data_IF_906555621983
#
_entry.id   IF_906555621983
#
_cell.length_a   1.000
_cell.length_b   1.000
_cell.length_c   1.000
_cell.angle_alpha   90.00
_cell.angle_beta   90.00
_cell.angle_gamma   90.00
#
_symmetry.space_group_name_H-M   'P 1'
#
loop_
_entity.id
_entity.type
_entity.pdbx_description
1 polymer ?
#
# COMPACT_ATOMS: atom_id res chain seq x y z
N UNK A 1 -0.24 17.38 16.11
CA UNK A 1 1.82 17.35 16.51
C UNK A 1 2.28 18.29 17.11
N UNK A 2 2.31 20.22 17.29
CA UNK A 2 2.65 20.64 17.65
C UNK A 2 2.09 20.55 19.04
N UNK A 3 1.16 20.74 19.92
CA UNK A 3 0.43 20.82 21.00
C UNK A 3 1.08 19.95 21.58
N UNK A 4 0.58 18.24 21.23
CA UNK A 4 1.82 17.09 22.13
C UNK A 4 2.79 17.37 22.23
N UNK A 5 3.92 18.16 21.44
CA UNK A 5 5.08 18.25 21.73
C UNK A 5 5.35 18.83 23.04
N UNK A 6 4.54 20.06 22.95
CA UNK A 6 4.38 21.05 24.21
C UNK A 6 4.35 20.71 25.67
N UNK A 7 3.04 19.31 25.74
CA UNK A 7 2.45 18.77 26.31
C UNK A 7 3.54 17.40 26.78
N UNK A 8 4.21 16.66 26.09
CA UNK A 8 4.35 15.45 26.09
C UNK A 8 6.29 15.54 24.97
N UNK A 9 7.13 16.02 25.80
CA UNK A 9 8.37 16.10 25.12
C UNK A 9 9.21 15.24 24.80
N UNK A 10 9.05 14.54 25.48
CA UNK A 10 10.00 13.21 26.33
C UNK A 10 9.44 11.96 25.20
N UNK A 11 8.31 12.04 24.86
CA UNK A 11 7.23 10.78 23.97
C UNK A 11 8.02 9.47 23.44
N UNK A 12 8.86 10.36 23.02
CA UNK A 12 9.79 9.72 22.31
C UNK A 12 11.30 8.68 22.67
N UNK A 13 11.50 9.37 24.15
CA UNK A 13 12.42 8.51 24.68
C UNK A 13 11.83 7.78 25.67
N UNK A 14 10.52 7.86 26.33
CA UNK A 14 9.83 7.12 27.14
C UNK A 14 9.14 5.92 26.04
N UNK A 15 8.38 6.06 25.09
CA UNK A 15 8.03 5.11 24.58
C UNK A 15 8.69 4.29 23.42
N UNK A 16 9.95 4.80 22.98
CA UNK A 16 10.65 4.55 21.73
C UNK A 16 10.06 4.83 20.05
N UNK A 17 8.98 5.09 20.63
CA UNK A 17 8.44 5.55 18.74
C UNK A 17 7.47 6.48 19.01
N UNK A 18 7.40 7.95 18.23
CA UNK A 18 6.80 8.64 17.89
C UNK A 18 4.54 8.19 17.65
N UNK A 19 4.80 7.13 17.19
CA UNK A 19 3.12 6.46 17.04
C UNK A 19 2.63 6.37 18.31
N UNK A 20 3.22 6.54 19.44
CA UNK A 20 2.71 6.59 20.82
C UNK A 20 2.18 7.92 21.46
N UNK A 21 2.30 8.99 20.96
CA UNK A 21 2.04 10.32 21.17
C UNK A 21 0.55 10.36 21.37
N UNK A 22 -0.40 9.85 20.67
CA UNK A 22 -1.64 9.84 20.41
C UNK A 22 -2.30 8.97 21.73
N UNK A 23 -2.59 8.18 22.29
CA UNK A 23 -2.60 7.58 23.56
C UNK A 23 -1.85 7.64 24.61
N UNK A 24 -0.49 8.82 24.31
CA UNK A 24 0.04 8.67 25.11
C UNK A 24 -0.71 10.12 25.76
N UNK A 25 -0.79 11.22 25.04
CA UNK A 25 -1.61 12.17 25.11
C UNK A 25 -3.14 12.04 26.17
N UNK A 26 -3.85 10.82 25.55
CA UNK A 26 -4.98 10.62 26.12
C UNK A 26 -4.56 10.45 27.38
N UNK A 27 -4.22 9.47 27.76
CA UNK A 27 -3.85 8.62 28.83
C UNK A 27 -3.20 9.93 29.56
N UNK A 28 -2.91 10.84 29.78
CA UNK A 28 -2.41 12.27 30.32
C UNK A 28 -3.57 13.37 30.25
N UNK A 29 -4.31 13.47 29.34
CA UNK A 29 -5.30 14.68 29.26
C UNK A 29 -6.32 14.58 30.16
N UNK A 30 -7.65 12.74 29.98
CA UNK A 30 -8.27 12.72 29.66
C UNK A 30 -8.46 12.18 31.05
N UNK A 31 -9.72 12.14 32.21
CA UNK A 31 -10.00 11.20 32.84
C UNK A 31 -9.82 9.86 33.04
N UNK A 32 -10.02 9.05 34.13
CA UNK A 32 -10.02 7.55 33.28
C UNK A 32 -10.77 6.92 32.69
N UNK A 33 -12.63 6.95 32.60
CA UNK A 33 -13.25 6.56 31.47
C UNK A 33 -13.30 7.45 30.52
N UNK A 34 -12.87 8.21 30.06
CA UNK A 34 -12.94 8.92 28.74
C UNK A 34 -11.88 8.37 28.31
N UNK A 35 -10.36 8.28 28.98
CA UNK A 35 -9.43 7.22 28.85
C UNK A 35 -9.70 6.57 28.18
N UNK A 36 -10.76 5.32 28.77
CA UNK A 36 -10.70 4.38 27.89
C UNK A 36 -11.64 4.13 26.63
N UNK A 37 -12.57 5.55 26.66
CA UNK A 37 -13.82 5.49 25.44
C UNK A 37 -13.00 5.62 24.09
N UNK A 38 -11.84 6.87 24.66
CA UNK A 38 -10.67 6.92 23.30
C UNK A 38 -10.10 6.02 22.90
N UNK A 39 -8.80 5.37 23.39
CA UNK A 39 -8.16 4.31 23.48
C UNK A 39 -9.29 3.40 22.52
N UNK A 40 -10.19 3.19 23.01
CA UNK A 40 -11.30 1.90 22.17
C UNK A 40 -11.68 2.39 20.84
N UNK A 41 -11.71 3.78 20.69
CA UNK A 41 -12.07 4.19 19.75
C UNK A 41 -11.13 4.72 18.40
N UNK A 42 -9.72 4.80 18.92
CA UNK A 42 -8.20 4.56 18.41
C UNK A 42 -8.11 2.96 17.96
N UNK A 43 -8.62 2.41 18.85
CA UNK A 43 -8.33 0.32 18.50
C UNK A 43 -9.64 0.05 17.22
N UNK A 44 -10.17 0.43 17.34
CA UNK A 44 -11.72 0.14 16.54
C UNK A 44 -11.19 0.73 14.90
N UNK A 45 -10.93 2.33 14.87
CA UNK A 45 -10.49 2.60 13.61
C UNK A 45 -9.63 1.74 13.04
N UNK A 46 -8.22 1.52 13.95
CA UNK A 46 -7.04 0.52 13.76
C UNK A 46 -7.58 -0.54 12.77
N UNK A 47 -8.82 -1.60 13.91
CA UNK A 47 -9.03 -2.78 13.48
C UNK A 47 -10.19 -2.68 12.28
N UNK A 48 -10.88 -1.49 11.65
CA UNK A 48 -11.68 -1.54 10.70
C UNK A 48 -10.83 -1.04 9.68
N UNK A 49 -9.81 -0.57 9.83
CA UNK A 49 -9.02 -0.63 8.41
C UNK A 49 -7.97 -1.54 8.53
N UNK A 50 -7.33 -2.58 9.30
CA UNK A 50 -6.72 -4.12 9.06
C UNK A 50 -7.59 -4.90 8.60
N UNK A 51 -8.87 -5.10 8.49
CA UNK A 51 -9.92 -5.79 8.01
C UNK A 51 -10.27 -5.31 6.56
N UNK A 52 -10.64 -4.21 6.29
CA UNK A 52 -10.38 -4.01 5.10
C UNK A 52 -9.35 -3.97 4.20
N UNK A 53 -7.96 -4.18 4.81
CA UNK A 53 -6.87 -4.16 3.81
C UNK A 53 -6.56 -5.88 3.37
N UNK A 54 -6.82 -6.30 5.03
CA UNK A 54 -6.90 -7.84 4.85
C UNK A 54 -7.92 -8.11 4.28
N UNK A 55 -9.05 -8.26 3.85
CA UNK A 55 -10.24 -8.66 2.78
C UNK A 55 -9.89 -8.04 1.41
N UNK A 56 -9.22 -7.08 0.77
CA UNK A 56 -8.45 -6.91 -0.44
C UNK A 56 -7.40 -7.75 -0.55
N UNK A 57 -6.46 -8.08 0.12
CA UNK A 57 -5.39 -8.82 -0.01
C UNK A 57 -5.82 -10.10 -0.01
N UNK A 58 -6.98 -10.42 0.48
CA UNK A 58 -7.35 -11.77 0.18
C UNK A 58 -7.98 -12.05 -1.33
N UNK A 59 -8.65 -11.05 -1.45
CA UNK A 59 -9.51 -11.33 -2.40
C UNK A 59 -8.46 -11.39 -3.34
N UNK A 60 -7.54 -10.70 -3.37
CA UNK A 60 -6.23 -10.52 -4.79
C UNK A 60 -5.70 -12.03 -4.90
N UNK A 61 -5.29 -12.42 -3.70
CA UNK A 61 -4.81 -13.43 -3.84
C UNK A 61 -5.98 -15.09 -3.99
N UNK A 62 -7.11 -14.95 -3.55
CA UNK A 62 -7.76 -16.18 -4.04
C UNK A 62 -8.20 -15.91 -5.46
N UNK A 63 -9.00 -14.65 -5.73
CA UNK A 63 -9.78 -14.60 -7.04
C UNK A 63 -9.11 -14.05 -8.04
N UNK A 64 -7.77 -13.25 -7.79
CA UNK A 64 -7.28 -12.96 -8.82
C UNK A 64 -6.02 -14.45 -9.18
N UNK A 65 -5.59 -14.49 -8.08
CA UNK A 65 -4.41 -15.39 -8.29
C UNK A 65 -4.62 -16.82 -8.02
N UNK A 66 -5.55 -17.40 -7.50
CA UNK A 66 -6.22 -18.79 -7.11
C UNK A 66 -7.34 -19.11 -8.63
N UNK A 67 -7.98 -18.53 -8.85
CA UNK A 67 -8.86 -18.41 -9.92
C UNK A 67 -7.58 -18.03 -11.33
N UNK A 68 -7.06 -17.99 -11.60
CA UNK A 68 -6.04 -18.22 -12.91
C UNK A 68 -5.09 -19.41 -13.03
N UNK A 69 -4.80 -19.79 -11.56
CA UNK A 69 -4.08 -20.88 -11.63
C UNK A 69 -5.50 -22.11 -11.93
N UNK A 70 -6.83 -22.00 -11.29
CA UNK A 70 -7.50 -22.94 -10.62
C UNK A 70 -8.95 -22.17 -11.63
N UNK A 71 -9.03 -22.63 -12.64
CA UNK A 71 -10.38 -21.89 -13.19
C UNK A 71 -11.40 -22.82 -12.55
N UNK A 72 -11.44 -23.69 -12.60
CA UNK A 72 -12.93 -24.49 -11.94
C UNK A 72 -12.73 -24.79 -10.64
N UNK A 73 -12.22 -24.27 -9.42
CA UNK A 73 -12.65 -24.07 -8.20
C UNK A 73 -13.59 -23.88 -8.17
N UNK A 74 -14.16 -24.86 -7.02
CA UNK A 74 -15.52 -25.05 -6.48
C UNK A 74 -16.07 -24.21 -5.08
N UNK A 75 -17.36 -23.15 -5.19
CA UNK A 75 -17.21 -22.13 -4.01
C UNK A 75 -16.82 -22.13 -2.74
N UNK A 76 -16.98 -24.30 -2.14
CA UNK A 76 -16.77 -24.78 -0.94
C UNK A 76 -14.75 -24.60 -0.97
N UNK A 77 -14.06 -24.10 -1.84
CA UNK A 77 -12.64 -24.41 -2.18
C UNK A 77 -12.14 -23.24 -2.23
N UNK A 78 -13.03 -21.90 -2.54
CA UNK A 78 -12.70 -20.51 -2.75
C UNK A 78 -13.10 -20.51 -1.00
N UNK A 79 -13.86 -20.13 -0.41
CA UNK A 79 -14.36 -20.39 0.97
C UNK A 79 -13.09 -20.63 1.85
N UNK A 80 -12.39 -22.02 1.56
CA UNK A 80 -11.58 -22.76 2.46
C UNK A 80 -10.67 -21.99 2.02
N UNK A 81 -9.76 -21.59 0.91
CA UNK A 81 -8.54 -20.50 0.41
C UNK A 81 -8.58 -19.59 0.96
N UNK A 82 -9.88 -18.69 1.19
CA UNK A 82 -9.69 -17.31 1.59
C UNK A 82 -9.45 -17.55 2.89
N UNK A 83 -9.98 -18.43 4.11
CA UNK A 83 -10.10 -18.77 5.04
C UNK A 83 -8.62 -18.80 5.54
N UNK A 84 -7.87 -19.61 4.74
CA UNK A 84 -6.63 -19.86 5.08
C UNK A 84 -5.24 -18.61 4.72
N UNK A 85 -5.54 -18.06 3.31
CA UNK A 85 -5.14 -17.00 2.81
C UNK A 85 -5.20 -15.83 4.04
N UNK A 86 -6.43 -15.75 4.79
CA UNK A 86 -6.82 -14.98 5.74
C UNK A 86 -5.45 -14.59 7.00
N UNK A 87 -5.67 -16.17 7.34
CA UNK A 87 -4.84 -16.58 8.54
C UNK A 87 -3.03 -16.39 7.83
N UNK A 88 -3.12 -16.70 6.98
CA UNK A 88 -1.20 -16.57 6.82
C UNK A 88 -0.82 -15.33 6.25
N UNK A 89 -1.93 -14.33 5.79
CA UNK A 89 -1.70 -13.05 5.44
C UNK A 89 -1.35 -11.77 7.01
N UNK A 90 -2.60 -12.10 7.78
CA UNK A 90 -2.29 -11.71 9.04
C UNK A 90 -1.43 -12.30 9.56
N UNK A 91 -0.89 -13.53 9.74
CA UNK A 91 0.38 -13.74 10.54
C UNK A 91 1.54 -13.49 10.07
N UNK A 92 1.62 -13.34 9.00
CA UNK A 92 2.61 -12.75 7.73
C UNK A 92 3.20 -11.12 8.39
N UNK A 93 1.62 -10.40 8.39
CA UNK A 93 2.03 -9.31 8.96
C UNK A 93 2.24 -8.83 10.56
N UNK A 94 1.66 -9.76 11.10
CA UNK A 94 1.92 -9.64 12.55
C UNK A 94 3.27 -9.66 12.88
N UNK A 95 3.87 -10.77 11.90
CA UNK A 95 5.43 -10.90 12.10
C UNK A 95 6.66 -9.82 11.35
N UNK A 96 5.80 -9.32 10.40
CA UNK A 96 6.23 -8.09 10.26
C UNK A 96 6.48 -6.84 11.07
N UNK A 97 5.39 -6.86 11.65
CA UNK A 97 5.15 -5.87 12.58
C UNK A 97 5.92 -6.06 13.79
N UNK A 98 6.67 -7.48 13.88
CA UNK A 98 7.25 -7.19 15.02
C UNK A 98 8.92 -6.87 15.41
N UNK A 99 8.75 -7.22 14.07
CA UNK A 99 10.53 -6.61 13.12
C UNK A 99 10.65 -5.05 12.78
N UNK A 100 9.52 -4.06 12.82
CA UNK A 100 9.71 -2.72 12.07
C UNK A 100 8.73 -1.89 13.25
N UNK A 101 9.62 -1.24 13.97
CA UNK A 101 9.44 -0.19 15.06
C UNK A 101 8.38 0.90 14.58
N UNK A 102 8.26 1.47 13.64
CA UNK A 102 7.83 2.17 12.88
C UNK A 102 6.37 2.30 12.36
N UNK A 103 5.76 2.51 12.42
CA UNK A 103 4.39 2.24 11.46
C UNK A 103 3.85 3.22 10.78
N UNK A 104 5.12 4.70 10.80
CA UNK A 104 4.70 5.63 10.27
C UNK A 104 5.42 5.01 8.93
N UNK A 105 6.91 4.29 9.05
CA UNK A 105 7.80 4.52 8.14
C UNK A 105 7.35 3.20 7.39
N UNK A 106 6.44 2.16 7.61
CA UNK A 106 5.78 1.53 7.24
C UNK A 106 5.02 2.09 6.34
N UNK A 107 4.05 2.89 6.71
CA UNK A 107 3.00 3.55 5.37
C UNK A 107 3.32 4.82 4.89
N UNK A 108 4.59 5.36 4.75
CA UNK A 108 4.84 5.67 3.92
C UNK A 108 5.99 5.38 3.00
N UNK A 109 6.54 3.91 3.07
CA UNK A 109 6.86 2.85 2.41
C UNK A 109 5.58 2.45 1.60
N UNK A 110 4.38 1.74 1.59
CA UNK A 110 3.25 1.48 1.56
C UNK A 110 2.38 2.49 0.15
N UNK A 111 2.29 3.81 0.66
CA UNK A 111 2.50 4.72 -0.23
C UNK A 111 2.92 5.19 -1.13
N UNK A 112 4.51 5.13 -0.84
CA UNK A 112 5.54 5.39 -1.86
C UNK A 112 5.46 4.13 -2.74
N UNK A 113 5.63 3.14 -2.53
CA UNK A 113 5.01 2.18 -3.66
C UNK A 113 3.92 2.29 -4.20
N UNK A 114 2.83 2.26 -3.68
CA UNK A 114 1.40 2.49 -4.72
C UNK A 114 1.85 3.55 -5.37
N UNK A 115 2.09 4.80 -5.15
CA UNK A 115 1.85 5.55 -6.05
C UNK A 115 3.12 5.49 -6.99
N UNK A 116 4.23 4.89 -7.53
CA UNK A 116 5.18 4.78 -7.72
C UNK A 116 4.76 3.24 -8.90
N UNK A 117 3.91 2.08 -8.10
CA UNK A 117 3.25 1.06 -9.13
C UNK A 117 2.18 1.28 -9.85
N UNK A 118 1.13 1.71 -8.93
CA UNK A 118 0.22 1.29 -9.56
C UNK A 118 -0.95 3.06 -9.81
N UNK A 119 -0.35 4.10 -8.99
CA UNK A 119 -1.20 5.50 -9.40
C UNK A 119 -1.02 5.96 -10.83
N UNK A 120 0.62 6.18 -11.02
CA UNK A 120 1.05 6.77 -12.45
C UNK A 120 0.40 5.70 -13.32
N UNK A 121 0.56 4.46 -13.35
CA UNK A 121 0.45 3.26 -14.80
C UNK A 121 -1.24 3.30 -14.75
N UNK A 122 -2.11 3.46 -13.63
CA UNK A 122 -3.29 3.73 -13.82
C UNK A 122 -4.34 4.69 -14.34
N UNK A 123 -3.61 6.01 -14.12
CA UNK A 123 -3.42 7.53 -14.49
C UNK A 123 -3.05 7.49 -16.12
N UNK A 124 -2.25 7.11 -16.65
CA UNK A 124 -1.64 6.74 -17.82
C UNK A 124 -2.91 6.02 -18.87
N UNK A 125 -3.34 4.62 -18.38
CA UNK A 125 -4.61 3.88 -18.67
C UNK A 125 -6.13 4.65 -18.92
N UNK A 126 -5.85 5.63 -17.62
CA UNK A 126 -7.19 5.92 -18.17
C UNK A 126 -7.52 7.17 -19.52
N UNK A 127 -6.13 8.02 -19.26
CA UNK A 127 -6.00 9.37 -19.82
C UNK A 127 -5.16 9.28 -21.45
N UNK A 128 -4.13 8.67 -20.82
CA UNK A 128 -3.44 9.04 -22.03
C UNK A 128 -3.21 7.52 -23.18
N UNK A 129 -4.23 8.40 -24.24
CA UNK A 129 -4.48 7.17 -25.10
C UNK A 129 -3.20 6.35 -25.85
N UNK A 130 -2.04 6.79 -25.69
CA UNK A 130 -0.70 6.05 -26.30
C UNK A 130 -0.20 5.09 -25.88
N UNK A 131 -1.05 4.53 -24.08
CA UNK A 131 -0.55 3.97 -23.65
C UNK A 131 -0.89 2.41 -23.75
N UNK A 132 0.16 1.55 -23.94
CA UNK A 132 0.55 0.05 -24.36
C UNK A 132 0.75 -0.51 -23.15
N UNK A 133 -0.44 -1.58 -23.64
CA UNK A 133 0.10 -2.84 -22.53
C UNK A 133 1.62 -2.92 -21.53
N UNK A 134 1.97 -3.09 -22.44
CA UNK A 134 3.65 -3.43 -22.12
C UNK A 134 4.38 -2.18 -21.50
N UNK A 135 3.79 -0.79 -22.26
CA UNK A 135 4.44 0.30 -21.32
C UNK A 135 3.72 0.06 -19.90
N UNK A 136 2.60 -0.30 -19.44
CA UNK A 136 2.50 0.29 -18.19
C UNK A 136 2.47 -1.52 -17.29
N UNK A 137 2.82 -2.31 -17.58
CA UNK A 137 3.51 -3.51 -17.02
C UNK A 137 5.24 -2.97 -16.31
N UNK A 138 5.78 -2.55 -17.97
CA UNK A 138 6.98 -2.21 -17.29
C UNK A 138 7.19 -0.69 -16.58
N UNK A 139 6.50 0.19 -16.64
CA UNK A 139 6.34 1.83 -15.78
C UNK A 139 5.97 0.72 -14.21
N UNK A 140 5.01 -0.31 -14.11
CA UNK A 140 4.83 -1.20 -12.81
C UNK A 140 5.83 -1.59 -11.95
N UNK A 141 6.34 -2.20 -13.23
CA UNK A 141 7.54 -3.56 -12.60
C UNK A 141 8.74 -2.38 -11.71
N UNK A 142 9.21 -1.55 -13.52
CA UNK A 142 10.51 -0.34 -12.93
C UNK A 142 10.01 0.61 -11.88
N UNK A 143 8.67 1.11 -11.63
CA UNK A 143 8.19 1.67 -10.24
C UNK A 143 8.76 1.07 -8.97
N UNK A 144 8.05 0.05 -9.17
CA UNK A 144 8.41 -0.91 -8.21
C UNK A 144 9.87 -1.35 -7.68
N UNK A 145 10.63 -1.54 -8.48
CA UNK A 145 12.42 -1.79 -8.27
C UNK A 145 13.30 -0.87 -7.73
N UNK A 146 12.70 0.15 -8.66
CA UNK A 146 13.46 1.23 -8.46
C UNK A 146 13.20 1.48 -6.76
N UNK A 147 11.79 2.22 -6.55
CA UNK A 147 11.38 2.09 -4.91
C UNK A 147 12.04 1.25 -4.10
N UNK A 148 11.97 0.29 -4.22
CA UNK A 148 12.44 -1.05 -3.20
C UNK A 148 13.68 -1.14 -3.19
N UNK A 149 14.91 -0.89 -4.00
CA UNK A 149 15.67 -0.50 -4.17
C UNK A 149 16.46 0.92 -3.58
N UNK A 150 16.00 1.77 -3.47
CA UNK A 150 15.68 3.26 -3.37
C UNK A 150 16.39 3.09 -2.08
N UNK A 151 14.61 2.24 -1.00
CA UNK A 151 14.34 2.12 0.38
C UNK A 151 15.58 1.19 0.80
N UNK A 152 16.42 0.15 0.02
CA UNK A 152 17.19 -0.60 0.71
C UNK A 152 18.50 -0.07 0.76
N UNK A 153 18.54 1.16 -0.04
CA UNK A 153 20.22 1.82 -0.34
C UNK A 153 19.93 3.03 0.80
N UNK A 154 18.68 3.01 1.73
CA UNK A 154 18.85 3.69 3.22
C UNK A 154 18.39 5.33 2.39
N UNK A 155 17.58 5.72 0.92
CA UNK A 155 17.18 6.76 0.60
C UNK A 155 18.56 8.13 0.59
N UNK A 156 19.34 7.83 0.00
CA UNK A 156 20.42 8.68 -0.29
C UNK A 156 19.86 10.21 -0.84
N UNK A 157 20.66 11.07 0.15
CA UNK A 157 19.96 12.35 -0.09
C UNK A 157 19.13 12.50 0.66
N UNK A 158 18.47 12.51 1.25
CA UNK A 158 17.02 12.49 1.96
C UNK A 158 16.10 12.60 1.46
N UNK A 159 16.10 11.52 0.21
CA UNK A 159 14.87 12.06 -0.94
C UNK A 159 14.09 10.39 -0.74
N UNK A 160 12.66 10.34 0.21
CA UNK A 160 11.95 9.78 -0.01
C UNK A 160 11.80 8.87 -1.06
N UNK A 161 11.69 7.34 -1.31
CA UNK A 161 11.51 6.18 -1.99
C UNK A 161 10.40 6.90 -3.45
N UNK A 162 9.09 7.68 -3.15
CA UNK A 162 8.45 7.67 -4.15
C UNK A 162 9.08 8.34 -5.36
N UNK A 163 9.64 9.61 -5.01
CA UNK A 163 9.87 10.49 -6.22
C UNK A 163 11.24 9.30 -6.94
N UNK A 164 12.07 9.02 -6.95
CA UNK A 164 13.07 8.19 -7.67
C UNK A 164 11.64 7.24 -8.40
N UNK A 165 11.38 6.10 -7.46
CA UNK A 165 10.12 5.02 -7.86
C UNK A 165 8.92 5.84 -9.16
N UNK A 166 8.37 6.95 -9.02
CA UNK A 166 7.61 7.54 -9.54
C UNK A 166 8.45 8.26 -11.03
N UNK A 167 9.67 8.70 -10.73
CA UNK A 167 10.06 9.14 -11.89
C UNK A 167 10.63 7.72 -13.37
N UNK A 168 10.82 6.65 -12.50
CA UNK A 168 11.68 5.58 -13.20
C UNK A 168 10.00 5.06 -14.00
N UNK A 169 8.81 4.82 -13.23
CA UNK A 169 7.85 4.24 -13.50
C UNK A 169 7.36 4.84 -14.58
N UNK A 170 7.46 6.55 -14.95
CA UNK A 170 7.13 7.18 -15.64
C UNK A 170 7.97 7.48 -16.93
N UNK A 171 9.21 7.10 -16.65
CA UNK A 171 9.86 6.87 -17.61
C UNK A 171 10.23 5.61 -18.65
N UNK A 172 9.60 4.69 -17.43
CA UNK A 172 9.43 3.60 -18.67
C UNK A 172 8.41 3.55 -19.25
N UNK A 173 7.21 3.74 -18.52
CA UNK A 173 5.70 3.64 -19.16
C UNK A 173 5.88 4.59 -20.55
N UNK A 174 6.37 5.74 -20.52
CA UNK A 174 6.08 6.52 -21.47
C UNK A 174 6.94 5.95 -22.23
N UNK A 175 8.60 5.39 -22.27
CA UNK A 175 9.31 5.20 -23.33
C UNK A 175 8.83 3.84 -24.17
N UNK A 176 8.63 2.93 -22.74
CA UNK A 176 8.26 1.53 -23.39
C UNK A 176 6.76 1.68 -24.34
N UNK A 177 5.71 2.21 -23.92
CA UNK A 177 4.37 2.62 -24.50
C UNK A 177 5.07 3.26 -25.74
N UNK A 178 5.74 4.46 -26.23
CA UNK A 178 6.36 5.20 -27.31
C UNK A 178 6.55 3.94 -28.25
N UNK A 179 7.60 3.29 -27.90
CA UNK A 179 8.53 1.90 -28.29
C UNK A 179 7.47 1.26 -28.80
N UNK A 180 6.60 0.77 -28.19
CA UNK A 180 5.28 -0.43 -28.92
C UNK A 180 4.15 0.13 -29.06
N UNK A 181 3.92 1.29 -29.04
CA UNK A 181 2.25 1.82 -29.84
C UNK A 181 2.78 1.42 -31.31
N UNK A 182 1.79 0.73 -31.33
CA UNK A 182 1.17 0.21 -32.86
C UNK A 182 -0.34 0.94 -33.27
N UNK A 183 -0.25 1.39 -34.15
CA UNK A 183 -1.52 2.33 -34.57
C UNK A 183 -2.75 1.07 -35.12
N UNK A 184 -3.23 1.37 -33.91
CA UNK A 184 -3.95 -0.16 -34.40
C UNK A 184 -5.00 0.39 -34.91
N UNK A 185 -5.66 0.08 -36.35
CA UNK A 185 -7.04 0.68 -37.09
C UNK A 185 -8.32 0.88 -35.93
N UNK A 186 -8.60 2.01 -36.38
CA UNK A 186 -9.89 2.34 -35.77
C UNK A 186 -10.76 1.23 -36.13
N UNK A 187 -11.14 0.53 -35.05
CA UNK A 187 -12.36 -1.07 -35.12
C UNK A 187 -13.87 -0.10 -35.00
N UNK A 188 -14.31 0.44 -35.70
CA UNK A 188 -15.52 1.24 -35.41
C UNK A 188 -16.62 -0.01 -35.25
N UNK A 189 -16.95 -0.03 -33.99
CA UNK A 189 -17.83 -1.27 -33.36
C UNK A 189 -19.50 -0.55 -34.22
N UNK A 190 -19.87 -0.51 -35.16
CA UNK A 190 -20.93 -0.11 -35.28
C UNK A 190 -22.13 -0.88 -34.31
N UNK A 191 -22.12 -0.05 -33.37
CA UNK A 191 -23.50 -0.59 -32.42
C UNK A 191 -25.19 -0.86 -33.19
N UNK A 192 -25.37 -1.24 -33.45
CA UNK A 192 -26.51 -1.67 -34.25
C UNK A 192 -27.52 -1.78 -32.94
#
# INVERSE_FOLDING_TARGET
GLAAQQILPNVVEEFGTADAVIPALAIKILPPGLTGLALSGILSVMMSTADSYLLVSVQTVVSDLGKTFHPAMKEKQEILFSRIASVVLALGALVIALYIKSAYDVLMFAWAFYAAAAGLPALAALYWKKATSAGIMAGMLGGFVVTVVWKLVGEPMGLGATVPGAIACGVLLVGVSLATYRKRPTVMVEVK
#
